data_IF_484291318722
#
_entry.id   IF_484291318722
#
_cell.length_a   1.000
_cell.length_b   1.000
_cell.length_c   1.000
_cell.angle_alpha   90.00
_cell.angle_beta   90.00
_cell.angle_gamma   90.00
#
_symmetry.space_group_name_H-M   'P 1'
#
loop_
_entity.id
_entity.type
_entity.pdbx_description
1 polymer ?
#
# COMPACT_ATOMS: atom_id res chain seq x y z
N UNK A 1 5.98 13.56 9.86
CA UNK A 1 5.27 12.23 10.45
C UNK A 1 4.66 11.55 9.32
N UNK A 2 3.39 11.64 9.06
CA UNK A 2 2.94 11.57 7.85
C UNK A 2 3.30 11.73 6.55
N UNK A 3 3.96 12.80 6.37
CA UNK A 3 4.12 13.19 4.90
C UNK A 3 5.54 12.39 4.52
N UNK A 4 6.55 11.61 5.61
CA UNK A 4 7.31 10.68 5.46
C UNK A 4 7.27 9.17 5.05
N UNK A 5 5.61 9.07 5.75
CA UNK A 5 5.36 7.74 5.88
C UNK A 5 4.66 7.64 4.19
N UNK A 6 4.00 9.37 3.54
CA UNK A 6 3.46 8.92 2.72
C UNK A 6 3.76 8.60 1.49
N UNK A 7 5.37 9.08 1.61
CA UNK A 7 6.32 9.50 0.44
C UNK A 7 6.96 8.00 0.83
N UNK A 8 7.23 6.97 1.42
CA UNK A 8 7.61 5.86 1.48
C UNK A 8 7.04 4.93 0.93
N UNK A 9 5.31 5.05 1.04
CA UNK A 9 4.37 4.34 0.58
C UNK A 9 3.94 4.64 -1.13
N UNK A 10 4.51 5.46 -1.41
CA UNK A 10 4.05 6.20 -2.76
C UNK A 10 4.28 5.54 -4.24
N UNK A 11 4.98 4.03 -3.71
CA UNK A 11 5.36 3.37 -4.88
C UNK A 11 4.57 1.95 -4.94
N UNK A 12 3.87 1.92 -3.80
CA UNK A 12 2.79 0.66 -3.50
C UNK A 12 1.52 0.47 -4.58
N UNK A 13 1.09 1.76 -5.11
CA UNK A 13 0.15 1.95 -6.09
C UNK A 13 0.47 0.80 -7.19
N UNK A 14 1.72 1.55 -7.50
CA UNK A 14 2.12 0.91 -8.86
C UNK A 14 2.29 -0.62 -9.07
N UNK A 15 2.80 -1.54 -7.91
CA UNK A 15 3.51 -2.52 -7.47
C UNK A 15 1.97 -2.98 -7.13
N UNK A 16 0.90 -2.79 -6.87
CA UNK A 16 -0.54 -3.36 -6.85
C UNK A 16 -0.66 -3.94 -7.80
N UNK A 17 -0.80 -2.47 -9.03
CA UNK A 17 -1.28 -2.39 -10.17
C UNK A 17 -0.82 -3.74 -10.90
N UNK A 18 0.78 -3.61 -10.97
CA UNK A 18 1.43 -4.76 -11.51
C UNK A 18 1.31 -6.46 -11.59
N UNK A 19 1.33 -6.34 -10.14
CA UNK A 19 0.47 -7.59 -9.93
C UNK A 19 -0.40 -8.18 -10.39
N UNK A 20 -1.77 -7.55 -10.57
CA UNK A 20 -3.02 -7.84 -10.72
C UNK A 20 -3.05 -7.66 -12.04
N UNK A 21 -2.00 -7.03 -13.09
CA UNK A 21 -1.60 -7.29 -14.46
C UNK A 21 -1.34 -8.88 -14.62
N UNK A 22 -0.24 -8.77 -13.89
CA UNK A 22 0.99 -9.98 -14.34
C UNK A 22 -0.23 -11.42 -13.98
N UNK A 23 -0.46 -11.53 -12.48
CA UNK A 23 -1.54 -12.50 -12.56
C UNK A 23 -2.89 -12.54 -13.16
N UNK A 24 -3.36 -11.14 -14.04
CA UNK A 24 -4.52 -11.37 -14.95
C UNK A 24 -3.88 -11.94 -16.07
N UNK A 25 -2.98 -11.77 -16.72
CA UNK A 25 -2.10 -12.44 -18.01
C UNK A 25 -1.90 -13.74 -17.42
N UNK A 26 -1.56 -14.12 -16.79
CA UNK A 26 -1.14 -16.04 -16.22
C UNK A 26 -2.43 -16.68 -16.48
N UNK A 27 -3.54 -16.02 -15.60
CA UNK A 27 -4.90 -16.35 -15.39
C UNK A 27 -5.46 -16.54 -16.82
N UNK A 28 -5.47 -15.58 -17.45
CA UNK A 28 -6.01 -15.75 -19.09
C UNK A 28 -5.56 -16.72 -19.62
N UNK A 29 -4.14 -17.16 -19.49
CA UNK A 29 -3.46 -17.97 -20.23
C UNK A 29 -3.90 -19.29 -20.26
N UNK A 30 -3.93 -19.78 -18.86
CA UNK A 30 -4.67 -20.76 -18.25
C UNK A 30 -6.24 -20.89 -18.58
N UNK A 31 -6.81 -19.94 -18.81
CA UNK A 31 -8.52 -20.57 -19.15
C UNK A 31 -8.39 -20.50 -20.61
N UNK A 32 -7.52 -20.24 -21.62
CA UNK A 32 -7.42 -19.93 -22.83
C UNK A 32 -7.02 -21.50 -23.32
N UNK A 33 -6.22 -22.32 -21.83
CA UNK A 33 -5.47 -23.58 -22.08
C UNK A 33 -6.43 -24.50 -21.77
N UNK A 34 -7.85 -24.22 -21.15
CA UNK A 34 -8.99 -25.43 -20.88
C UNK A 34 -9.65 -25.38 -22.01
N UNK A 35 -9.62 -23.99 -23.32
CA UNK A 35 -10.79 -24.35 -23.67
C UNK A 35 -10.15 -25.08 -25.40
N UNK A 36 -9.04 -24.88 -25.26
CA UNK A 36 -8.23 -25.14 -26.99
C UNK A 36 -6.63 -25.79 -25.95
N UNK A 37 -6.71 -26.93 -26.81
CA UNK A 37 -5.24 -27.74 -26.35
C UNK A 37 -4.29 -27.19 -27.09
N UNK A 38 -4.32 -26.11 -28.65
CA UNK A 38 -2.92 -25.68 -28.76
C UNK A 38 -2.95 -24.36 -28.08
N UNK A 39 -3.53 -23.50 -26.69
CA UNK A 39 -2.72 -22.90 -25.59
C UNK A 39 -2.54 -22.95 -24.47
N UNK A 40 -1.75 -22.28 -23.48
CA UNK A 40 -0.71 -22.57 -22.50
C UNK A 40 -0.03 -23.58 -22.89
N UNK A 41 0.80 -23.63 -23.40
CA UNK A 41 2.04 -24.35 -23.85
C UNK A 41 3.50 -23.92 -22.66
N UNK A 42 4.20 -25.33 -21.90
CA UNK A 42 4.75 -25.15 -20.53
C UNK A 42 5.53 -23.76 -20.74
N UNK A 43 6.22 -23.86 -21.83
CA UNK A 43 7.03 -22.73 -22.21
C UNK A 43 6.66 -21.31 -21.56
N UNK A 44 5.35 -20.97 -22.25
CA UNK A 44 4.75 -19.62 -22.10
C UNK A 44 4.09 -19.40 -20.56
N UNK A 45 3.49 -20.57 -20.19
CA UNK A 45 2.99 -20.44 -18.65
C UNK A 45 4.16 -20.70 -17.65
N UNK A 46 5.48 -21.42 -18.20
CA UNK A 46 6.18 -21.07 -17.25
C UNK A 46 7.00 -19.36 -17.16
N UNK A 47 6.76 -18.94 -18.13
CA UNK A 47 7.00 -17.50 -18.79
C UNK A 47 6.58 -17.04 -17.61
N UNK A 48 4.81 -16.46 -17.97
CA UNK A 48 3.98 -16.37 -17.24
C UNK A 48 4.02 -15.81 -15.54
N UNK A 49 4.56 -17.25 -15.40
CA UNK A 49 4.47 -17.48 -13.60
C UNK A 49 5.66 -16.98 -13.26
N UNK A 50 6.78 -16.95 -13.99
CA UNK A 50 8.13 -16.51 -13.34
C UNK A 50 8.10 -14.75 -13.07
N UNK A 51 7.25 -13.99 -14.15
CA UNK A 51 6.53 -12.81 -14.42
C UNK A 51 5.95 -12.57 -12.57
N UNK A 52 4.94 -13.16 -12.31
CA UNK A 52 4.16 -13.12 -11.14
C UNK A 52 4.86 -13.50 -10.01
N UNK A 53 6.05 -14.08 -9.92
CA UNK A 53 6.92 -14.13 -9.12
C UNK A 53 7.87 -13.38 -9.05
N UNK A 54 8.26 -12.85 -9.91
CA UNK A 54 9.53 -11.71 -9.66
C UNK A 54 8.88 -10.50 -9.15
N UNK A 55 6.84 -10.35 -9.69
CA UNK A 55 6.66 -8.90 -9.17
C UNK A 55 6.29 -9.12 -7.77
N UNK A 56 5.77 -10.67 -7.38
CA UNK A 56 5.22 -10.84 -5.69
C UNK A 56 6.52 -10.33 -4.71
N UNK A 57 8.03 -11.27 -5.64
CA UNK A 57 9.06 -10.54 -4.39
C UNK A 57 9.53 -9.19 -4.71
N UNK A 58 9.33 -8.81 -5.58
CA UNK A 58 9.34 -7.05 -5.44
C UNK A 58 8.53 -6.21 -4.64
N UNK A 59 6.87 -7.15 -4.74
CA UNK A 59 6.02 -6.51 -3.58
C UNK A 59 6.68 -6.62 -2.15
N UNK A 60 6.79 -7.70 -1.68
CA UNK A 60 7.21 -8.27 -0.43
C UNK A 60 8.28 -7.60 0.06
N UNK A 61 9.33 -6.78 -0.95
CA UNK A 61 10.51 -6.02 0.15
C UNK A 61 9.92 -5.01 -0.05
N UNK A 62 8.77 -4.41 -0.84
CA UNK A 62 8.35 -3.25 -0.54
C UNK A 62 7.41 -2.91 0.32
N UNK A 63 6.57 -3.72 0.85
CA UNK A 63 5.55 -3.98 1.82
C UNK A 63 5.90 -4.24 3.19
N UNK A 64 7.65 -4.90 3.05
CA UNK A 64 8.38 -5.11 4.42
C UNK A 64 9.12 -3.80 5.06
N UNK A 65 9.52 -3.19 4.09
CA UNK A 65 9.94 -1.48 4.06
C UNK A 65 9.24 -0.98 5.10
N UNK A 66 8.12 -0.50 4.02
CA UNK A 66 6.93 0.12 4.85
C UNK A 66 6.93 -0.48 6.27
N UNK A 67 5.87 -1.08 6.02
CA UNK A 67 5.40 -2.11 7.05
C UNK A 67 6.70 -1.58 8.44
N UNK A 68 7.51 -1.82 8.44
CA UNK A 68 8.62 -2.01 9.22
C UNK A 68 8.78 0.04 9.74
N UNK A 69 8.70 0.70 8.75
CA UNK A 69 8.73 2.01 8.84
C UNK A 69 7.44 2.83 9.25
N UNK A 70 6.08 1.85 9.03
CA UNK A 70 4.99 2.36 9.81
C UNK A 70 4.89 1.97 11.20
N UNK A 71 5.18 0.48 11.53
CA UNK A 71 5.50 0.19 12.82
C UNK A 71 6.38 1.45 13.57
N UNK A 72 7.48 1.56 13.40
CA UNK A 72 8.63 2.34 14.22
C UNK A 72 7.72 3.73 14.33
N UNK A 73 7.27 3.95 13.34
CA UNK A 73 6.46 5.73 13.51
C UNK A 73 5.26 5.70 14.44
N UNK A 74 4.19 4.53 14.54
CA UNK A 74 3.42 4.25 15.18
C UNK A 74 4.05 4.40 16.43
N UNK A 75 4.81 3.34 16.69
CA UNK A 75 5.61 2.98 17.98
C UNK A 75 6.05 4.26 18.93
N UNK A 76 6.92 5.04 17.54
CA UNK A 76 7.41 6.22 18.05
C UNK A 76 6.91 6.97 18.85
N UNK A 77 5.55 7.42 18.17
CA UNK A 77 4.61 8.12 18.41
C UNK A 77 3.80 8.23 20.04
N UNK A 78 3.90 6.63 20.71
CA UNK A 78 3.58 6.49 21.73
C UNK A 78 4.61 7.31 22.76
N UNK A 79 5.86 7.95 22.81
CA UNK A 79 7.31 7.92 23.46
C UNK A 79 7.05 9.37 23.13
N UNK A 80 6.94 10.12 22.30
CA UNK A 80 6.77 11.94 22.50
C UNK A 80 6.36 12.27 23.48
N UNK A 81 4.58 12.18 24.09
CA UNK A 81 4.93 12.75 25.30
C UNK A 81 5.50 12.16 26.47
N UNK A 82 6.12 11.59 26.84
CA UNK A 82 7.19 11.35 27.73
C UNK A 82 8.02 12.13 27.61
N UNK A 83 9.06 12.63 26.15
CA UNK A 83 10.23 13.38 26.04
C UNK A 83 9.77 14.75 26.66
N UNK A 84 8.54 14.85 25.56
CA UNK A 84 7.89 16.38 26.41
C UNK A 84 7.45 16.61 27.59
N UNK A 85 7.22 15.59 28.32
CA UNK A 85 6.95 16.05 29.35
C UNK A 85 8.50 15.23 30.74
N UNK A 86 9.42 15.35 30.45
CA UNK A 86 10.53 14.86 31.01
C UNK A 86 10.74 15.48 31.84
N UNK A 87 11.14 16.83 31.58
CA UNK A 87 12.20 18.00 32.44
C UNK A 87 10.91 18.25 33.46
N UNK A 88 9.51 18.46 33.76
CA UNK A 88 8.59 18.49 34.24
C UNK A 88 7.95 17.35 35.18
N UNK A 89 8.48 16.03 35.05
CA UNK A 89 8.37 14.77 35.86
C UNK A 89 9.42 14.62 36.62
N UNK A 90 11.00 14.78 36.01
CA UNK A 90 12.14 14.64 36.85
C UNK A 90 12.21 15.55 37.72
N UNK A 91 11.89 17.12 37.68
CA UNK A 91 11.95 18.07 38.43
C UNK A 91 10.70 17.74 39.73
N UNK A 92 9.72 16.64 39.62
CA UNK A 92 8.83 16.56 40.64
C UNK A 92 7.47 17.41 40.50
N UNK A 93 7.57 18.69 39.51
CA UNK A 93 6.58 19.86 39.21
C UNK A 93 5.23 19.31 39.07
N UNK A 94 4.98 18.10 38.68
CA UNK A 94 3.91 17.91 38.24
C UNK A 94 3.75 16.36 38.62
N UNK A 95 2.33 16.05 39.28
CA UNK A 95 1.88 14.59 39.48
C UNK A 95 1.81 13.96 38.83
N UNK A 96 1.77 12.62 39.05
CA UNK A 96 1.41 11.03 37.99
C UNK A 96 -0.03 11.31 37.78
N UNK A 97 -0.83 12.00 38.43
CA UNK A 97 -2.32 12.00 37.32
C UNK A 97 -2.12 12.71 36.63
N UNK A 98 -1.52 14.09 36.56
CA UNK A 98 -1.27 15.18 35.59
C UNK A 98 -0.74 14.97 34.49
N UNK A 99 0.31 13.76 34.63
CA UNK A 99 1.39 13.04 33.57
C UNK A 99 0.33 12.13 32.56
N UNK A 100 -0.28 11.34 33.30
CA UNK A 100 -1.09 10.40 32.89
C UNK A 100 -2.83 11.02 32.32
N UNK A 101 -3.33 12.15 32.40
CA UNK A 101 -4.06 12.45 31.58
C UNK A 101 -3.54 13.57 30.30
N UNK A 102 -2.35 14.22 30.35
CA UNK A 102 -1.56 14.68 29.21
C UNK A 102 -1.62 13.50 28.71
N UNK A 103 -0.82 12.71 28.86
CA UNK A 103 -0.46 11.41 27.93
C UNK A 103 -1.96 10.90 27.46
N UNK A 104 -2.85 11.26 28.07
CA UNK A 104 -3.93 10.43 27.23
C UNK A 104 -4.65 11.20 26.55
N UNK A 105 -4.03 12.49 26.81
CA UNK A 105 -4.93 13.72 25.83
C UNK A 105 -4.35 13.20 24.43
N UNK A 106 -2.94 13.85 24.39
CA UNK A 106 -2.18 13.41 23.44
C UNK A 106 -2.17 12.40 22.55
N UNK A 107 -2.56 11.47 23.40
CA UNK A 107 -2.53 10.14 22.84
C UNK A 107 -3.81 10.12 21.19
N UNK A 108 -4.83 10.84 21.85
CA UNK A 108 -5.62 10.78 21.46
C UNK A 108 -5.91 11.85 20.04
N UNK A 109 -5.30 12.80 20.26
CA UNK A 109 -4.77 13.94 19.06
C UNK A 109 -3.91 12.73 17.92
N UNK A 110 -2.93 12.09 18.88
CA UNK A 110 -1.71 11.27 17.90
C UNK A 110 -2.72 10.33 16.97
N UNK A 111 -3.78 9.63 17.21
CA UNK A 111 -4.88 8.40 17.18
C UNK A 111 -5.43 8.87 15.89
N UNK A 112 -6.15 10.52 15.89
CA UNK A 112 -6.61 10.73 14.77
C UNK A 112 -6.02 10.62 13.63
N UNK A 113 -4.85 11.86 13.36
CA UNK A 113 -3.65 11.81 12.93
C UNK A 113 -2.96 10.47 12.36
N UNK A 114 -3.08 9.33 12.86
CA UNK A 114 -2.83 8.22 12.01
C UNK A 114 -4.00 7.63 11.76
N UNK A 115 -4.66 7.87 11.71
CA UNK A 115 -6.28 7.76 10.46
C UNK A 115 -5.84 6.80 9.26
N UNK A 116 -4.69 7.72 8.78
CA UNK A 116 -4.56 7.81 7.31
C UNK A 116 -3.38 6.84 6.76
N UNK A 117 -2.32 6.93 7.80
CA UNK A 117 -1.39 5.75 8.06
C UNK A 117 -1.40 4.41 8.46
N UNK A 118 -2.79 3.91 8.97
CA UNK A 118 -3.36 2.80 9.64
C UNK A 118 -4.27 2.50 8.09
N UNK A 119 -4.57 3.24 7.63
CA UNK A 119 -5.98 2.71 6.23
C UNK A 119 -4.79 2.79 4.99
N UNK A 120 -3.09 3.10 5.48
CA UNK A 120 -2.40 3.25 4.06
C UNK A 120 -2.96 1.93 3.13
N UNK A 121 -2.93 0.98 3.54
CA UNK A 121 -3.25 -0.44 2.26
C UNK A 121 -4.43 -0.29 1.89
N UNK A 122 -5.69 0.16 2.21
CA UNK A 122 -6.43 0.31 1.91
C UNK A 122 -6.38 1.83 0.71
N UNK A 123 -5.60 2.73 0.88
CA UNK A 123 -5.85 4.11 0.23
C UNK A 123 -4.90 3.05 -1.16
N UNK A 124 -3.99 2.21 -0.74
CA UNK A 124 -3.13 2.16 -1.97
C UNK A 124 -3.89 1.11 -2.96
N UNK A 125 -4.73 -0.02 -2.37
CA UNK A 125 -5.52 -0.64 -3.18
C UNK A 125 -6.88 0.22 -3.87
N UNK A 126 -7.36 0.92 -3.17
CA UNK A 126 -8.33 2.16 -3.93
C UNK A 126 -7.67 2.71 -5.19
N UNK A 127 -6.00 3.34 -4.96
CA UNK A 127 -5.69 4.16 -5.72
C UNK A 127 -5.45 2.88 -6.87
N UNK A 128 -5.02 1.70 -6.70
CA UNK A 128 -5.05 1.02 -7.52
C UNK A 128 -6.13 0.48 -8.79
N UNK A 129 -6.83 0.40 -7.99
CA UNK A 129 -7.98 0.24 -8.89
C UNK A 129 -8.78 0.80 -9.36
N UNK A 130 -8.68 2.46 -8.94
CA UNK A 130 -8.97 3.80 -9.66
C UNK A 130 -7.70 3.88 -10.83
N UNK A 131 -6.40 3.44 -11.08
CA UNK A 131 -5.88 3.53 -12.03
C UNK A 131 -6.13 2.53 -12.88
N UNK A 132 -6.70 1.24 -12.63
CA UNK A 132 -7.33 0.28 -13.30
C UNK A 132 -8.53 0.45 -14.27
N UNK A 133 -9.11 1.45 -13.82
CA UNK A 133 -10.51 1.32 -14.03
C UNK A 133 -9.82 2.70 -14.84
N UNK A 134 -9.52 3.59 -14.76
CA UNK A 134 -8.91 4.95 -15.87
C UNK A 134 -8.69 4.30 -17.14
N UNK A 135 -7.43 3.76 -16.81
CA UNK A 135 -6.78 2.87 -17.80
C UNK A 135 -7.93 2.14 -18.86
N UNK A 136 -9.01 1.46 -18.21
CA UNK A 136 -10.00 0.94 -19.32
C UNK A 136 -10.77 1.73 -19.61
N UNK A 137 -11.35 2.81 -19.29
CA UNK A 137 -12.03 3.58 -20.13
C UNK A 137 -11.10 4.68 -21.32
N UNK A 138 -10.19 4.65 -20.87
CA UNK A 138 -8.97 5.08 -22.09
C UNK A 138 -9.33 4.43 -23.30
N UNK A 139 -8.65 3.31 -22.64
CA UNK A 139 -8.96 2.15 -23.72
C UNK A 139 -9.70 1.51 -24.54
N UNK A 140 -11.72 2.11 -24.31
CA UNK A 140 -12.94 1.76 -24.76
C UNK A 140 -12.52 3.00 -25.63
N UNK A 141 -12.37 4.36 -25.24
CA UNK A 141 -13.02 5.92 -25.64
C UNK A 141 -11.61 5.59 -27.13
N UNK A 142 -10.46 5.55 -26.68
CA UNK A 142 -9.72 5.04 -27.85
C UNK A 142 -9.72 3.89 -29.24
N UNK A 143 -10.78 2.88 -28.43
CA UNK A 143 -11.12 2.09 -29.36
C UNK A 143 -12.13 2.65 -30.64
N UNK A 144 -13.10 3.31 -29.76
CA UNK A 144 -14.60 3.58 -30.73
C UNK A 144 -13.66 4.80 -31.56
N UNK A 145 -12.96 5.88 -30.89
CA UNK A 145 -12.13 6.60 -32.40
C UNK A 145 -11.61 6.38 -33.44
N UNK A 146 -11.30 4.96 -33.14
CA UNK A 146 -10.60 4.25 -34.49
C UNK A 146 -11.65 3.93 -35.36
N UNK A 147 -12.90 3.38 -34.79
CA UNK A 147 -13.79 2.80 -35.52
C UNK A 147 -14.47 3.78 -36.25
N UNK A 148 -14.43 5.12 -35.85
CA UNK A 148 -15.34 6.15 -36.71
C UNK A 148 -14.41 6.56 -38.04
N UNK A 149 -12.94 6.83 -38.14
CA UNK A 149 -12.10 6.57 -38.85
C UNK A 149 -11.78 6.00 -40.30
N UNK A 150 -12.14 4.75 -40.09
CA UNK A 150 -12.53 3.77 -40.92
C UNK A 150 -13.66 2.89 -41.41
#
# INVERSE_FOLDING_TARGET
>A
GTVVLGLVGSKLPGIEYDIQKNEAAYRKELVLGEDDATRAKPDQVDFLFDDVRKIHFKAYLHYFYFNMAKWSYLQGMVIVPYFALGPTIITGAITLGVVSQTVRAMGKVAESLQYIIRSWLKIVELVSVYKRLREFERRILAAESTTLET
#
